data_IF_280148803414
#
_entry.id   IF_280148803414
#
_cell.length_a   1.000
_cell.length_b   1.000
_cell.length_c   1.000
_cell.angle_alpha   90.00
_cell.angle_beta   90.00
_cell.angle_gamma   90.00
#
_symmetry.space_group_name_H-M   'P 1'
#
loop_
_entity.id
_entity.type
_entity.pdbx_description
1 polymer ?
#
# COMPACT_ATOMS: atom_id res chain seq x y z
N UNK A 1 -34.62 2.41 10.84
CA UNK A 1 -33.33 2.52 10.15
C UNK A 1 -32.27 1.86 10.06
N UNK A 2 -32.40 0.47 9.30
CA UNK A 2 -31.79 -0.87 9.27
C UNK A 2 -30.19 -0.34 8.75
N UNK A 3 -29.14 -0.43 9.07
CA UNK A 3 -27.49 -0.96 9.08
C UNK A 3 -27.97 -2.38 8.37
N UNK A 4 -27.87 -2.01 7.30
CA UNK A 4 -27.41 -3.68 6.46
C UNK A 4 -26.04 -3.39 6.45
N UNK A 5 -25.80 -5.45 6.23
CA UNK A 5 -24.99 -6.06 6.91
C UNK A 5 -23.69 -5.18 5.92
N UNK A 6 -22.66 -4.75 6.59
CA UNK A 6 -21.24 -4.43 6.04
C UNK A 6 -20.44 -5.85 5.42
N UNK A 7 -20.62 -6.49 4.55
CA UNK A 7 -19.61 -7.38 3.67
C UNK A 7 -18.45 -6.67 3.80
N UNK A 8 -17.23 -7.29 4.39
CA UNK A 8 -15.95 -6.91 4.39
C UNK A 8 -15.01 -7.88 3.47
N UNK A 9 -15.01 -7.39 2.17
CA UNK A 9 -13.98 -8.10 1.25
C UNK A 9 -12.87 -7.49 1.57
N UNK A 10 -11.45 -8.04 1.87
CA UNK A 10 -10.59 -7.59 1.75
C UNK A 10 -9.83 -8.11 0.53
N UNK A 11 -9.55 -7.77 -0.65
CA UNK A 11 -9.08 -8.09 -2.03
C UNK A 11 -7.77 -7.60 -1.94
N UNK A 12 -6.48 -8.28 -1.72
CA UNK A 12 -4.97 -8.14 -1.54
C UNK A 12 -4.46 -8.53 -2.50
N UNK A 13 -4.06 -7.85 -3.64
CA UNK A 13 -3.18 -8.72 -4.58
C UNK A 13 -1.81 -8.50 -4.59
N UNK A 14 -0.90 -9.42 -3.86
CA UNK A 14 0.48 -9.35 -3.49
C UNK A 14 1.23 -9.82 -4.20
N UNK A 15 1.66 -9.35 -5.48
CA UNK A 15 2.48 -9.44 -6.42
C UNK A 15 3.84 -9.67 -6.53
N UNK A 16 4.97 -10.54 -6.18
CA UNK A 16 6.32 -10.28 -5.98
C UNK A 16 7.10 -9.93 -7.62
N UNK A 17 7.36 -8.95 -7.76
CA UNK A 17 7.98 -8.53 -8.92
C UNK A 17 9.37 -8.22 -9.01
N UNK A 18 9.91 -9.37 -10.03
CA UNK A 18 11.38 -8.92 -10.53
C UNK A 18 11.86 -8.92 -11.66
N UNK A 19 13.01 -7.27 -11.81
CA UNK A 19 13.43 -7.04 -13.07
C UNK A 19 12.21 -6.46 -13.99
N UNK A 20 11.70 -5.64 -13.28
CA UNK A 20 10.22 -4.96 -13.77
C UNK A 20 10.52 -3.54 -13.80
N UNK A 21 10.27 -3.23 -15.22
CA UNK A 21 9.77 -1.92 -16.00
C UNK A 21 8.28 -2.28 -15.84
N UNK A 22 7.55 -1.60 -15.18
CA UNK A 22 6.35 -1.50 -15.02
C UNK A 22 5.52 -0.21 -15.94
N UNK A 23 5.12 -0.30 -17.46
CA UNK A 23 4.89 0.82 -17.67
C UNK A 23 3.84 1.86 -16.86
N UNK A 24 3.50 3.17 -17.20
CA UNK A 24 3.37 3.55 -16.62
C UNK A 24 1.48 3.10 -16.43
N UNK A 25 0.69 2.71 -15.40
CA UNK A 25 -0.58 2.28 -15.60
C UNK A 25 -1.07 2.99 -14.05
N UNK A 26 -2.29 3.11 -13.79
CA UNK A 26 -3.10 3.72 -13.25
C UNK A 26 -4.30 2.49 -12.73
N UNK A 27 -5.00 2.49 -11.46
CA UNK A 27 -5.67 1.35 -11.67
C UNK A 27 -6.88 1.90 -10.54
N UNK A 28 -7.90 1.49 -9.92
CA UNK A 28 -8.66 1.59 -9.30
C UNK A 28 -8.46 1.44 -7.72
N UNK A 29 -7.37 1.11 -7.45
CA UNK A 29 -6.95 0.67 -6.19
C UNK A 29 -6.02 1.78 -5.49
N UNK A 30 -6.17 1.53 -4.13
CA UNK A 30 -4.95 2.38 -3.20
C UNK A 30 -3.54 1.19 -3.78
N UNK A 31 -2.43 1.44 -3.91
CA UNK A 31 -1.24 0.65 -4.01
C UNK A 31 -0.27 0.99 -3.56
N UNK A 32 0.45 -0.18 -2.40
CA UNK A 32 1.14 -0.12 -1.83
C UNK A 32 2.71 -0.77 -2.62
N UNK A 33 3.55 -0.22 -2.76
CA UNK A 33 5.41 -0.80 -3.44
C UNK A 33 6.18 -0.86 -2.42
N UNK A 34 6.46 -2.03 -1.81
CA UNK A 34 8.13 -1.40 -0.87
C UNK A 34 9.02 -2.92 -1.39
N UNK A 35 9.95 -2.07 -1.25
CA UNK A 35 11.38 -3.01 -1.31
C UNK A 35 11.88 -3.24 -0.22
N UNK A 36 12.22 -4.96 0.08
CA UNK A 36 12.68 -5.32 1.09
C UNK A 36 14.50 -5.33 1.37
N UNK A 37 14.90 -4.71 -0.10
CA UNK A 37 16.28 -5.58 0.67
C UNK A 37 16.71 -4.13 -0.22
N UNK A 38 16.82 -3.69 -1.21
CA UNK A 38 17.61 -2.44 -1.66
C UNK A 38 16.34 -0.85 -2.48
N UNK A 39 17.03 0.17 -2.43
CA UNK A 39 16.11 1.47 -2.73
C UNK A 39 15.85 1.09 -4.20
N UNK A 40 15.22 1.54 -4.56
CA UNK A 40 14.42 1.82 -6.36
C UNK A 40 14.07 3.10 -6.55
N UNK A 41 14.24 2.95 -8.16
CA UNK A 41 13.35 4.66 -8.71
C UNK A 41 12.21 4.44 -9.00
N UNK A 42 11.18 6.01 -8.81
CA UNK A 42 10.19 5.42 -9.17
C UNK A 42 9.47 6.82 -9.70
N UNK A 43 8.25 6.78 -10.58
CA UNK A 43 8.09 8.35 -11.04
C UNK A 43 6.69 8.51 -10.54
N UNK A 44 6.25 9.02 -9.57
CA UNK A 44 4.77 9.01 -9.25
C UNK A 44 4.71 10.48 -10.07
N UNK A 45 3.33 10.11 -10.43
CA UNK A 45 2.68 11.73 -11.08
C UNK A 45 3.60 13.05 -11.83
N UNK A 46 4.15 12.15 -12.59
CA UNK A 46 5.20 12.83 -13.18
C UNK A 46 6.78 13.08 -12.31
N UNK A 47 6.52 12.85 -11.45
CA UNK A 47 7.79 13.80 -10.19
C UNK A 47 8.86 12.17 -10.29
N UNK A 48 10.10 12.26 -10.54
CA UNK A 48 10.99 10.87 -10.23
C UNK A 48 11.80 11.28 -8.45
N UNK A 49 11.60 10.18 -8.06
CA UNK A 49 11.70 9.89 -6.80
C UNK A 49 12.75 8.67 -7.27
N UNK A 50 14.06 9.43 -6.41
CA UNK A 50 15.46 8.73 -6.64
C UNK A 50 15.61 7.71 -5.23
N UNK A 51 15.79 6.07 -5.05
CA UNK A 51 17.32 5.64 -3.61
C UNK A 51 15.38 5.73 -3.12
N UNK A 52 14.19 5.36 -3.03
CA UNK A 52 13.22 5.09 -1.72
C UNK A 52 13.54 3.83 -1.88
N UNK A 53 11.92 3.65 -0.81
CA UNK A 53 12.48 2.02 0.17
C UNK A 53 10.66 1.96 -0.25
N UNK A 54 9.74 2.60 -0.86
CA UNK A 54 8.36 2.47 -1.04
C UNK A 54 7.59 3.49 -0.95
N UNK A 55 6.31 3.38 -1.86
CA UNK A 55 5.31 4.46 -1.88
C UNK A 55 4.28 3.90 -1.57
N UNK A 56 2.97 4.63 -0.92
CA UNK A 56 1.88 4.59 -0.75
C UNK A 56 0.91 5.46 -1.84
N UNK A 57 -0.21 5.08 -3.06
CA UNK A 57 -0.54 5.76 -3.80
C UNK A 57 -2.33 5.83 -3.83
N UNK A 58 -2.96 6.64 -3.65
CA UNK A 58 -4.48 6.84 -3.88
C UNK A 58 -4.74 6.07 -5.22
N UNK A 59 -6.21 5.41 -5.50
CA UNK A 59 -6.45 5.34 -6.44
C UNK A 59 -6.41 6.18 -8.15
N UNK A 60 -6.42 6.11 -9.13
CA UNK A 60 -5.80 6.77 -10.20
C UNK A 60 -4.64 7.98 -10.64
N UNK A 61 -3.70 7.53 -9.19
CA UNK A 61 -2.21 8.11 -9.64
C UNK A 61 -1.31 7.20 -10.34
N UNK A 62 -0.84 8.45 -11.28
CA UNK A 62 0.15 7.54 -12.23
C UNK A 62 1.47 7.16 -11.99
N UNK A 63 2.03 6.24 -12.33
CA UNK A 63 2.78 5.90 -11.78
C UNK A 63 3.86 4.62 -12.07
N UNK A 64 5.27 4.87 -12.63
CA UNK A 64 5.98 3.93 -13.10
C UNK A 64 7.44 3.66 -11.96
N UNK A 65 7.57 2.39 -12.20
CA UNK A 65 8.66 1.71 -11.09
C UNK A 65 9.91 1.34 -12.33
N UNK A 66 11.06 1.29 -11.85
CA UNK A 66 12.11 0.38 -12.28
C UNK A 66 12.41 -0.26 -11.03
N UNK A 67 12.79 -1.27 -11.11
CA UNK A 67 13.51 -2.33 -10.54
C UNK A 67 14.43 -3.48 -11.04
N UNK A 68 15.79 -2.68 -11.43
CA UNK A 68 16.56 -4.14 -12.42
C UNK A 68 17.05 -4.54 -11.79
N UNK A 69 17.08 -5.19 -10.30
CA UNK A 69 17.76 -6.59 -9.82
C UNK A 69 17.07 -6.58 -8.16
N UNK A 70 15.65 -5.60 -7.89
CA UNK A 70 15.65 -5.44 -6.90
C UNK A 70 13.98 -6.44 -6.62
N UNK A 71 13.29 -6.92 -5.60
CA UNK A 71 12.51 -7.63 -5.32
C UNK A 71 11.14 -6.23 -4.63
N UNK A 72 10.53 -6.22 -5.41
CA UNK A 72 9.43 -5.25 -4.69
C UNK A 72 7.97 -5.66 -4.48
N UNK A 73 7.47 -5.91 -3.62
CA UNK A 73 6.27 -5.99 -2.83
C UNK A 73 5.16 -5.10 -3.09
N UNK A 74 4.38 -5.44 -4.43
CA UNK A 74 3.10 -4.26 -4.55
C UNK A 74 1.89 -4.94 -3.91
N UNK A 75 1.30 -4.15 -3.18
CA UNK A 75 -0.26 -4.86 -2.61
C UNK A 75 -0.61 -3.37 -3.10
N UNK A 76 -2.44 -3.98 -4.00
CA UNK A 76 -3.71 -3.45 -4.54
C UNK A 76 -5.10 -4.23 -3.56
N UNK A 77 -4.75 -2.41 -2.76
CA UNK A 77 -5.80 -3.00 -1.49
C UNK A 77 -7.55 -1.59 -2.22
N UNK A 78 -8.38 -2.68 -2.19
CA UNK A 78 -9.81 -1.84 -2.85
C UNK A 78 -10.71 -0.92 -1.95
N UNK A 79 -10.89 0.60 -2.59
CA UNK A 79 -10.67 1.60 -1.88
C UNK A 79 -11.99 1.53 -0.76
N UNK A 80 -12.98 0.78 -1.15
CA UNK A 80 -13.91 1.10 -0.09
C UNK A 80 -14.24 -0.53 0.78
N UNK A 81 -12.92 -1.09 0.69
CA UNK A 81 -12.93 -1.98 1.62
C UNK A 81 -12.13 -1.52 3.28
N UNK A 82 -12.64 -2.15 4.51
CA UNK A 82 -12.11 -1.14 5.46
C UNK A 82 -10.81 -0.82 5.43
N UNK A 83 -9.68 -2.05 4.70
CA UNK A 83 -8.40 -1.25 4.72
C UNK A 83 -8.03 0.13 4.08
N UNK A 84 -8.90 -0.01 3.21
CA UNK A 84 -9.17 1.13 1.88
C UNK A 84 -9.58 2.39 2.81
N UNK A 85 -10.15 2.55 3.00
CA UNK A 85 -10.77 3.25 4.39
C UNK A 85 -9.99 3.92 5.18
N UNK A 86 -9.66 2.63 5.57
CA UNK A 86 -8.31 2.95 6.67
C UNK A 86 -7.35 4.14 6.62
N UNK A 87 -6.32 3.46 5.08
CA UNK A 87 -5.86 4.41 4.82
C UNK A 87 -5.98 5.60 3.99
N UNK A 88 -7.68 5.70 3.39
CA UNK A 88 -7.68 6.98 3.22
C UNK A 88 -7.58 8.17 4.16
N UNK A 89 -8.31 7.91 5.45
CA UNK A 89 -7.63 8.16 6.60
C UNK A 89 -6.56 8.70 7.28
N UNK A 90 -5.71 8.30 6.82
CA UNK A 90 -4.05 8.55 6.65
C UNK A 90 -3.29 9.71 5.69
N UNK A 91 -3.86 9.93 4.57
CA UNK A 91 -3.84 11.18 3.54
C UNK A 91 -3.46 12.01 4.17
N UNK A 92 -3.23 12.91 4.05
CA UNK A 92 -3.14 14.43 4.58
C UNK A 92 -4.52 15.45 3.21
N UNK A 93 -5.38 16.10 3.20
CA UNK A 93 -6.63 16.36 2.60
C UNK A 93 -6.35 16.59 0.90
N UNK A 94 -5.00 16.99 0.80
CA UNK A 94 -4.20 17.45 -0.67
C UNK A 94 -3.70 16.37 -0.98
N UNK A 95 -3.10 15.22 -0.47
CA UNK A 95 -2.14 14.27 -0.63
C UNK A 95 -2.82 13.41 -1.39
N UNK A 96 -1.65 12.84 -2.88
CA UNK A 96 -2.44 12.02 -3.56
C UNK A 96 -1.61 10.73 -3.26
N UNK A 97 -0.11 10.76 -2.79
CA UNK A 97 0.70 9.79 -2.53
C UNK A 97 1.82 10.10 -1.63
N UNK A 98 2.23 9.48 -0.41
CA UNK A 98 3.59 9.32 0.39
C UNK A 98 4.41 8.18 -0.11
N UNK A 99 5.46 8.81 -0.31
CA UNK A 99 6.92 8.39 -0.45
C UNK A 99 7.86 7.98 1.12
N UNK A 100 8.44 6.85 1.01
CA UNK A 100 9.00 6.01 2.48
C UNK A 100 10.57 6.11 1.77
N UNK A 101 11.41 6.87 2.09
CA UNK A 101 12.50 7.30 1.74
C UNK A 101 13.49 6.52 2.58
N UNK A 102 13.21 5.81 3.67
CA UNK A 102 13.87 4.65 4.05
C UNK A 102 12.88 3.95 5.01
N UNK A 103 13.04 2.52 5.57
CA UNK A 103 12.89 1.36 6.27
C UNK A 103 12.08 1.75 7.17
N UNK A 104 12.48 2.24 7.86
CA UNK A 104 11.82 3.12 9.02
C UNK A 104 11.33 3.87 9.19
N UNK A 105 10.54 5.04 7.87
CA UNK A 105 9.72 5.53 7.62
C UNK A 105 8.11 4.49 7.44
N UNK A 106 8.39 3.55 6.86
CA UNK A 106 7.41 2.77 6.49
C UNK A 106 7.34 1.36 7.34
N UNK A 107 8.19 1.30 8.85
CA UNK A 107 7.68 0.99 9.71
C UNK A 107 6.55 1.49 10.80
N UNK A 108 7.00 2.71 10.61
CA UNK A 108 6.87 3.77 11.37
C UNK A 108 5.35 4.03 10.96
N UNK A 109 4.81 4.22 9.69
CA UNK A 109 3.98 4.54 9.14
C UNK A 109 2.81 3.58 8.76
N UNK A 110 3.23 2.14 9.19
CA UNK A 110 2.79 0.47 8.88
C UNK A 110 2.34 0.35 10.41
N UNK A 111 3.16 0.97 11.55
CA UNK A 111 3.28 0.21 12.70
C UNK A 111 3.77 -1.22 13.05
N UNK A 112 4.47 -1.21 11.84
CA UNK A 112 5.21 -2.94 11.71
C UNK A 112 6.63 -3.42 12.77
N UNK A 113 7.53 -3.53 13.14
CA UNK A 113 8.26 -3.96 14.19
C UNK A 113 9.60 -3.96 12.83
N UNK A 114 10.56 -2.91 13.80
CA UNK A 114 12.08 -2.60 13.51
C UNK A 114 12.49 -3.47 12.04
N UNK A 115 12.64 -3.46 10.53
CA UNK A 115 13.46 -3.75 9.97
C UNK A 115 12.27 -5.51 9.18
N UNK A 116 11.25 -5.02 9.15
CA UNK A 116 10.09 -5.87 8.94
C UNK A 116 9.67 -5.51 7.99
N UNK A 117 9.58 -5.25 6.61
CA UNK A 117 9.14 -4.78 5.26
C UNK A 117 8.38 -6.05 4.63
N UNK A 118 8.27 -6.96 5.11
CA UNK A 118 7.48 -8.49 5.08
C UNK A 118 6.16 -8.17 4.80
N UNK A 119 5.89 -8.11 3.75
CA UNK A 119 4.11 -7.58 3.10
C UNK A 119 3.75 -8.30 4.36
N UNK A 120 3.14 -9.13 4.92
CA UNK A 120 2.56 -10.16 5.47
C UNK A 120 2.24 -9.72 6.85
N UNK A 121 3.80 -8.81 6.83
CA UNK A 121 3.61 -8.21 8.67
C UNK A 121 2.92 -6.69 8.32
N UNK A 122 2.49 -6.27 6.90
CA UNK A 122 2.41 -4.96 6.94
C UNK A 122 0.83 -5.40 6.48
N UNK A 123 0.67 -6.78 6.27
CA UNK A 123 -1.16 -6.80 5.96
C UNK A 123 -1.33 -7.10 7.62
N UNK A 124 -0.91 -7.97 8.35
CA UNK A 124 -1.09 -7.47 9.37
C UNK A 124 -1.48 -7.17 10.38
N UNK A 125 -0.53 -6.27 10.16
CA UNK A 125 -0.96 -4.80 10.88
C UNK A 125 -2.14 -3.83 10.48
N UNK A 126 -2.02 -4.20 8.90
CA UNK A 126 -3.30 -3.24 8.43
C UNK A 126 -4.26 -3.63 9.09
N UNK A 127 -4.81 -4.99 8.97
CA UNK A 127 -5.77 -5.88 9.55
C UNK A 127 -5.93 -5.56 11.33
N UNK A 128 -4.74 -5.81 11.87
CA UNK A 128 -4.88 -5.19 13.40
C UNK A 128 -5.76 -3.63 13.73
N UNK A 129 -5.53 -3.11 12.95
CA UNK A 129 -6.48 -1.77 13.05
C UNK A 129 -8.36 -1.70 12.86
N UNK A 130 -8.28 -2.82 11.93
CA UNK A 130 -9.70 -2.94 11.63
C UNK A 130 -10.30 -3.27 13.14
N UNK A 131 -11.77 -2.51 13.34
CA UNK A 131 -12.69 -2.68 14.10
C UNK A 131 -13.04 -3.95 14.46
N UNK A 132 -12.83 -5.15 15.31
CA UNK A 132 -12.93 -6.20 15.93
C UNK A 132 -14.92 -5.85 15.56
N UNK A 133 -14.83 -6.67 14.21
CA UNK A 133 -16.45 -6.86 13.91
C UNK A 133 -17.27 -7.91 14.76
N UNK A 134 -18.05 -7.25 15.62
CA UNK A 134 -18.66 -8.61 16.38
C UNK A 134 -19.60 -8.91 15.38
N UNK A 135 -19.38 -10.46 14.95
CA UNK A 135 -20.22 -10.81 14.14
C UNK A 135 -21.82 -11.41 14.55
N UNK A 136 -23.06 -11.00 13.68
CA UNK A 136 -24.22 -10.83 13.82
C UNK A 136 -24.42 -12.30 13.14
N UNK A 137 -24.67 -13.12 14.40
CA UNK A 137 -24.76 -14.76 13.45
C UNK A 137 -26.18 -14.53 13.20
N UNK A 138 -27.08 -13.38 12.98
CA UNK A 138 -28.44 -13.13 12.95
C UNK A 138 -29.05 -13.67 11.43
#
# INVERSE_FOLDING_TARGET
>A
MVKGPRISYVFILAPKARSLTVEIHHHSAYQIVLSNDTPFNSTISGQLYEHINGFLIKPHVPHFCVAEKETLNVLNIEPYSNIGLELASRFKEIQNYIVFESPSETNLFFQTPKDSLDVTKVVDALLSKLPAIEYDER
#
